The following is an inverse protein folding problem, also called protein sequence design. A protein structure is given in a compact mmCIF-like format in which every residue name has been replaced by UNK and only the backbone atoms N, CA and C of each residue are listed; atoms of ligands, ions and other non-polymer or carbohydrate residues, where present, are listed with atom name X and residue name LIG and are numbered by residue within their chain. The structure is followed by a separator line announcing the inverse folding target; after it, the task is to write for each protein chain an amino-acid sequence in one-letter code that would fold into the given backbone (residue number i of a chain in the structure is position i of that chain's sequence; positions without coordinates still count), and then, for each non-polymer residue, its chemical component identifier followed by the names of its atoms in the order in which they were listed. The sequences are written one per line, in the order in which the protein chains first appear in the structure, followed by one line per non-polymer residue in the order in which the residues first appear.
data_IF_132192526279
#
_entry.id   IF_132192526279
#
_cell.length_a   1.000
_cell.length_b   1.000
_cell.length_c   1.000
_cell.angle_alpha   90.00
_cell.angle_beta   90.00
_cell.angle_gamma   90.00
#
_symmetry.space_group_name_H-M   'P 1'
#
loop_
_entity.id
_entity.type
_entity.pdbx_description
1 polymer ?
#
# COMPACT_ATOMS: atom_id res chain seq x y z
N UNK A 1 15.53 -13.67 -28.06
CA UNK A 1 15.62 -14.59 -27.27
C UNK A 1 13.52 -14.76 -27.85
N UNK A 2 13.11 -16.29 -27.55
CA UNK A 2 12.60 -16.60 -28.03
C UNK A 2 11.83 -16.61 -26.45
N UNK A 3 10.14 -16.12 -26.52
CA UNK A 3 9.27 -15.88 -25.82
C UNK A 3 8.61 -16.96 -24.87
N UNK A 4 9.44 -17.97 -25.02
CA UNK A 4 8.88 -19.29 -24.41
C UNK A 4 9.85 -19.38 -22.74
N UNK A 5 10.95 -18.55 -22.32
CA UNK A 5 11.55 -18.41 -21.38
C UNK A 5 11.67 -17.32 -20.42
N UNK A 6 10.39 -16.75 -20.37
CA UNK A 6 10.22 -15.59 -19.92
C UNK A 6 10.02 -15.68 -18.34
N UNK A 7 8.41 -16.19 -18.31
CA UNK A 7 8.05 -16.42 -16.90
C UNK A 7 9.08 -17.27 -15.92
N UNK A 8 9.38 -17.76 -16.29
CA UNK A 8 10.61 -18.66 -15.17
C UNK A 8 11.99 -17.67 -14.99
N UNK A 9 12.30 -16.97 -16.14
CA UNK A 9 13.59 -15.75 -15.61
C UNK A 9 12.70 -14.91 -14.26
N UNK A 10 11.84 -14.24 -15.00
CA UNK A 10 11.13 -13.76 -13.50
C UNK A 10 10.78 -13.77 -12.58
N UNK A 11 10.39 -14.88 -12.53
CA UNK A 11 9.90 -15.63 -11.21
C UNK A 11 10.95 -16.13 -10.51
N UNK A 12 12.13 -16.41 -11.24
CA UNK A 12 13.60 -16.56 -10.13
C UNK A 12 14.24 -15.14 -9.62
N UNK A 13 14.10 -13.84 -10.52
CA UNK A 13 14.07 -12.80 -10.36
C UNK A 13 13.78 -12.44 -9.05
N UNK A 14 11.87 -12.48 -8.93
CA UNK A 14 11.16 -12.06 -7.78
C UNK A 14 11.42 -12.92 -6.82
N UNK A 15 11.71 -14.27 -7.06
CA UNK A 15 12.55 -15.20 -5.50
C UNK A 15 13.67 -14.55 -5.10
N UNK A 16 14.21 -13.90 -5.41
CA UNK A 16 15.09 -12.82 -5.25
C UNK A 16 15.03 -11.81 -5.26
N UNK A 17 13.54 -10.78 -4.72
CA UNK A 17 13.40 -10.08 -5.22
C UNK A 17 14.07 -8.91 -4.47
N UNK A 18 14.87 -8.89 -3.47
CA UNK A 18 16.26 -8.76 -2.94
C UNK A 18 17.47 -7.72 -4.09
N UNK A 19 17.09 -8.49 -5.11
CA UNK A 19 17.84 -7.80 -6.48
C UNK A 19 17.11 -6.93 -7.18
N UNK A 20 15.95 -6.98 -7.32
CA UNK A 20 15.41 -6.27 -8.21
C UNK A 20 15.63 -4.67 -7.64
N UNK A 21 15.83 -4.00 -8.93
CA UNK A 21 16.20 -2.80 -9.29
C UNK A 21 15.97 -2.26 -10.90
N UNK A 22 15.86 -1.03 -10.93
CA UNK A 22 14.74 -0.25 -12.34
C UNK A 22 16.17 -0.71 -13.60
N UNK A 23 17.09 -1.67 -13.19
CA UNK A 23 18.11 -2.17 -14.40
C UNK A 23 16.76 -3.20 -14.86
N UNK A 24 16.13 -3.36 -14.22
CA UNK A 24 14.97 -4.76 -14.62
C UNK A 24 13.73 -4.27 -14.82
N UNK A 25 13.60 -2.92 -15.07
CA UNK A 25 11.91 -2.73 -15.98
C UNK A 25 11.80 -2.87 -17.37
N UNK A 26 12.62 -3.30 -17.78
CA UNK A 26 12.84 -4.61 -19.81
C UNK A 26 11.54 -5.17 -19.14
N UNK A 27 11.54 -6.19 -18.43
CA UNK A 27 10.37 -7.30 -18.51
C UNK A 27 9.37 -6.64 -18.13
N UNK A 28 9.31 -5.64 -18.09
CA UNK A 28 7.49 -4.82 -18.58
C UNK A 28 7.38 -4.80 -19.58
N UNK A 29 7.82 -4.47 -20.37
CA UNK A 29 8.05 -4.64 -21.78
C UNK A 29 7.89 -6.08 -22.47
N UNK A 30 8.94 -7.20 -21.80
CA UNK A 30 8.78 -8.38 -22.52
C UNK A 30 7.41 -9.06 -22.08
N UNK A 31 7.16 -8.63 -20.50
CA UNK A 31 6.05 -9.47 -20.05
C UNK A 31 4.68 -8.96 -21.37
N UNK A 32 4.85 -7.81 -21.31
CA UNK A 32 3.70 -7.03 -21.84
C UNK A 32 3.44 -7.80 -23.67
N UNK A 33 4.45 -7.79 -24.46
CA UNK A 33 5.14 -8.34 -25.31
C UNK A 33 4.38 -10.14 -25.49
N UNK A 34 4.81 -10.85 -24.22
CA UNK A 34 4.37 -12.40 -24.06
C UNK A 34 2.95 -12.10 -24.03
N UNK A 35 1.82 -11.11 -23.32
CA UNK A 35 0.42 -11.58 -22.68
C UNK A 35 0.15 -11.12 -24.30
N UNK A 36 0.66 -10.38 -25.09
CA UNK A 36 -0.07 -10.21 -26.22
C UNK A 36 0.06 -11.46 -27.33
N UNK A 37 1.15 -11.73 -27.67
CA UNK A 37 1.60 -12.85 -28.41
C UNK A 37 0.92 -14.16 -28.05
N UNK A 38 0.42 -14.59 -26.72
CA UNK A 38 0.15 -16.08 -26.46
C UNK A 38 -1.22 -15.88 -26.00
N UNK A 39 -1.48 -17.01 -26.68
CA UNK A 39 -3.55 -16.89 -26.46
C UNK A 39 -4.19 -17.97 -25.10
N UNK A 40 -2.82 -18.68 -24.85
CA UNK A 40 -3.05 -19.03 -23.31
C UNK A 40 -3.60 -18.32 -21.94
N UNK A 41 -4.55 -18.01 -21.37
CA UNK A 41 -5.51 -17.40 -20.16
C UNK A 41 -4.38 -17.46 -19.23
N UNK A 42 -3.82 -18.79 -18.50
CA UNK A 42 -2.97 -18.49 -17.37
C UNK A 42 -1.71 -18.24 -17.38
N UNK A 43 -0.99 -18.11 -19.14
CA UNK A 43 0.06 -17.08 -19.18
C UNK A 43 -0.36 -15.79 -19.43
N UNK A 44 -1.37 -15.55 -19.54
CA UNK A 44 -1.51 -14.54 -19.53
C UNK A 44 -1.82 -13.80 -17.91
N UNK A 45 -2.13 -14.48 -17.42
CA UNK A 45 -2.84 -13.87 -15.52
C UNK A 45 -1.47 -14.10 -15.11
N UNK A 46 -0.65 -14.92 -15.05
CA UNK A 46 0.55 -15.11 -14.68
C UNK A 46 1.73 -14.00 -15.00
N UNK A 47 1.73 -13.34 -16.59
CA UNK A 47 2.02 -12.47 -16.71
C UNK A 47 1.44 -11.20 -15.96
N UNK A 48 0.79 -10.54 -15.83
CA UNK A 48 -0.08 -9.51 -14.99
C UNK A 48 0.51 -9.67 -13.70
N UNK A 49 0.50 -10.76 -12.98
CA UNK A 49 0.98 -11.23 -11.93
C UNK A 49 2.54 -10.81 -11.84
N UNK A 50 3.24 -11.22 -12.28
CA UNK A 50 4.76 -11.21 -12.34
C UNK A 50 4.68 -9.50 -12.87
N UNK A 51 4.05 -8.99 -13.55
CA UNK A 51 4.37 -7.74 -13.84
C UNK A 51 3.73 -6.92 -12.64
N UNK A 52 2.58 -6.55 -12.12
CA UNK A 52 2.36 -6.07 -11.18
C UNK A 52 3.05 -6.04 -9.74
N UNK A 53 3.74 -7.57 -9.37
CA UNK A 53 5.23 -7.34 -8.64
C UNK A 53 6.10 -6.69 -9.23
N UNK A 54 7.02 -6.79 -9.87
CA UNK A 54 7.53 -5.89 -10.56
C UNK A 54 7.39 -4.36 -10.07
N UNK A 55 6.56 -3.69 -11.23
CA UNK A 55 5.85 -2.30 -10.58
C UNK A 55 5.71 -2.01 -8.89
N UNK A 56 5.07 -2.84 -8.58
CA UNK A 56 5.30 -3.04 -6.97
C UNK A 56 6.80 -2.66 -5.89
N UNK A 57 7.21 -3.27 -6.59
CA UNK A 57 8.84 -3.26 -6.09
C UNK A 57 9.85 -1.81 -6.56
N UNK A 58 9.40 -1.72 -7.80
CA UNK A 58 10.29 0.12 -8.52
C UNK A 58 9.18 0.98 -8.06
N UNK A 59 7.75 1.03 -8.08
CA UNK A 59 7.29 1.98 -7.11
C UNK A 59 7.93 2.15 -6.01
N UNK A 60 8.03 0.83 -5.01
CA UNK A 60 8.62 1.32 -3.72
C UNK A 60 10.32 2.05 -3.55
N UNK A 61 10.66 1.51 -4.76
CA UNK A 61 11.84 1.91 -4.83
C UNK A 61 12.01 3.97 -5.25
N UNK A 62 10.95 3.73 -5.73
CA UNK A 62 10.32 5.35 -6.45
C UNK A 62 10.06 5.93 -5.16
N UNK A 63 9.44 4.96 -4.04
CA UNK A 63 8.86 5.84 -2.96
C UNK A 63 9.70 6.66 -1.92
N UNK A 64 10.55 5.68 -1.68
CA UNK A 64 12.13 5.66 -1.27
C UNK A 64 12.75 6.77 -1.68
N UNK A 65 13.09 7.00 -2.68
CA UNK A 65 13.37 8.18 -3.78
C UNK A 65 13.06 9.29 -2.97
N UNK A 66 11.62 9.44 -2.82
CA UNK A 66 10.55 10.57 -2.98
C UNK A 66 11.02 10.76 -1.62
N UNK A 67 10.97 10.12 -0.66
CA UNK A 67 10.62 10.28 1.01
C UNK A 67 12.26 10.90 0.95
N UNK A 68 13.34 10.24 0.75
CA UNK A 68 14.72 10.90 1.02
C UNK A 68 14.69 12.50 0.15
N UNK A 69 14.17 12.75 -0.71
CA UNK A 69 13.54 14.05 -1.59
C UNK A 69 13.22 15.26 -0.46
N UNK A 70 12.61 14.44 0.06
CA UNK A 70 11.54 15.10 1.04
C UNK A 70 10.46 15.96 0.28
N UNK A 71 9.76 15.01 -1.04
CA UNK A 71 8.55 15.14 -1.72
C UNK A 71 7.70 14.09 -0.98
N UNK A 72 7.44 14.78 0.32
CA UNK A 72 6.64 13.45 0.77
C UNK A 72 5.02 13.39 0.37
N UNK A 73 4.63 14.26 -0.01
CA UNK A 73 2.73 14.18 -0.32
C UNK A 73 3.06 13.36 -1.87
N UNK A 74 4.07 13.43 -2.74
CA UNK A 74 4.18 12.44 -3.94
C UNK A 74 4.57 11.52 -3.51
N UNK A 75 5.62 10.84 -2.41
CA UNK A 75 5.59 9.66 -1.57
C UNK A 75 4.24 8.90 -1.50
N UNK A 76 3.21 9.98 -0.63
CA UNK A 76 2.28 9.43 -0.32
C UNK A 76 1.18 8.94 -1.25
N UNK A 77 1.05 9.49 -2.17
CA UNK A 77 0.47 9.06 -3.63
C UNK A 77 0.99 7.97 -3.87
N UNK A 78 1.96 7.67 -3.85
CA UNK A 78 2.75 6.51 -4.51
C UNK A 78 2.29 5.31 -3.52
N UNK A 79 2.81 5.51 -2.48
CA UNK A 79 2.11 4.76 -0.64
C UNK A 79 0.79 4.06 -1.40
N UNK A 80 -0.47 5.24 -1.81
CA UNK A 80 -1.57 4.43 -1.73
C UNK A 80 -1.69 3.30 -3.20
N UNK A 81 -0.93 4.21 -3.91
CA UNK A 81 -0.63 3.46 -5.53
C UNK A 81 -0.52 1.91 -5.13
N UNK A 82 0.72 1.93 -4.16
CA UNK A 82 1.17 0.52 -3.78
C UNK A 82 0.47 -0.59 -3.38
N UNK A 83 -0.48 0.37 -1.98
CA UNK A 83 -1.82 -0.30 -1.41
C UNK A 83 -2.59 -0.98 -2.41
N UNK A 84 -2.96 -0.19 -3.34
CA UNK A 84 -4.04 -0.77 -4.11
C UNK A 84 -3.42 -1.84 -5.31
N UNK A 85 -2.48 -2.08 -5.86
CA UNK A 85 -1.51 -3.17 -6.27
C UNK A 85 -1.61 -4.39 -5.41
N UNK A 86 -0.97 -4.05 -4.66
CA UNK A 86 -0.89 -5.02 -2.85
C UNK A 86 -2.48 -5.63 -2.80
N UNK A 87 -3.57 -4.75 -2.65
CA UNK A 87 -4.84 -5.61 -2.45
C UNK A 87 -5.38 -6.43 -3.63
N UNK A 88 -4.76 -6.14 -4.98
CA UNK A 88 -5.62 -6.64 -6.21
C UNK A 88 -4.23 -7.58 -6.43
N UNK A 89 -3.13 -8.01 -6.08
CA UNK A 89 -2.54 -8.97 -6.29
C UNK A 89 -2.87 -10.19 -5.20
N UNK A 90 -3.53 -9.65 -3.79
CA UNK A 90 -3.70 -10.08 -2.72
C UNK A 90 -5.52 -10.75 -3.24
N UNK A 91 -6.28 -10.27 -4.10
CA UNK A 91 -7.63 -10.65 -4.11
C UNK A 91 -6.97 -11.81 -5.58
N UNK A 92 -5.88 -11.84 -6.05
CA UNK A 92 -5.80 -13.07 -7.14
C UNK A 92 -4.43 -14.22 -7.02
N UNK A 93 -4.59 -14.08 -5.46
CA UNK A 93 -3.57 -14.88 -5.09
C UNK A 93 -3.42 -16.34 -5.10
N UNK A 94 -4.42 -16.96 -6.32
CA UNK A 94 -4.32 -17.96 -6.79
C UNK A 94 -2.99 -18.38 -7.96
N UNK A 95 -2.46 -17.09 -8.48
CA UNK A 95 -1.71 -16.82 -9.60
C UNK A 95 -0.73 -16.96 -8.97
N UNK A 96 -0.63 -16.67 -7.56
CA UNK A 96 0.73 -16.40 -6.90
C UNK A 96 1.85 -17.31 -6.29
N UNK A 97 2.41 -17.81 -6.62
CA UNK A 97 3.09 -19.35 -6.34
C UNK A 97 4.30 -18.60 -5.06
N UNK A 98 4.71 -17.59 -4.64
CA UNK A 98 5.42 -16.98 -3.50
C UNK A 98 5.11 -15.94 -3.03
N UNK A 99 6.17 -15.42 -1.68
CA UNK A 99 5.91 -14.31 -1.15
C UNK A 99 6.40 -12.97 -2.41
N UNK A 100 6.97 -13.13 -3.00
CA UNK A 100 7.90 -12.12 -3.67
C UNK A 100 7.94 -10.79 -3.16
N UNK A 101 8.71 -10.72 -2.04
CA UNK A 101 8.76 -9.67 -1.28
C UNK A 101 6.79 -8.46 -0.83
N UNK A 102 6.26 -9.68 -1.14
CA UNK A 102 4.72 -8.65 -0.75
C UNK A 102 4.65 -8.69 0.46
N UNK A 103 4.87 -9.35 1.87
CA UNK A 103 5.07 -9.07 3.07
C UNK A 103 5.84 -8.04 3.36
N UNK A 104 6.96 -7.54 3.05
CA UNK A 104 8.01 -6.86 3.05
C UNK A 104 7.52 -5.59 2.64
N UNK A 105 6.52 -5.36 0.99
CA UNK A 105 6.46 -4.06 0.77
C UNK A 105 4.75 -3.72 1.79
N UNK A 106 4.05 -4.71 2.16
CA UNK A 106 3.10 -4.72 2.98
C UNK A 106 3.11 -3.90 4.13
N UNK A 107 4.41 -4.32 4.74
CA UNK A 107 4.83 -3.48 5.74
C UNK A 107 5.73 -2.30 5.88
N UNK A 108 6.32 -2.23 4.66
CA UNK A 108 6.73 -0.88 4.48
C UNK A 108 5.62 0.27 4.04
N UNK A 109 4.87 -0.10 3.14
CA UNK A 109 3.62 0.52 3.06
C UNK A 109 2.93 1.01 4.44
N UNK A 110 2.30 0.01 5.07
CA UNK A 110 2.01 0.49 6.59
C UNK A 110 2.58 0.90 7.61
N UNK A 111 3.67 0.75 7.13
CA UNK A 111 5.09 1.81 8.36
C UNK A 111 5.06 3.06 7.98
N UNK A 112 5.13 3.31 6.55
CA UNK A 112 5.39 4.56 6.35
C UNK A 112 4.36 5.13 6.53
N UNK A 113 3.20 4.87 6.36
CA UNK A 113 1.27 5.51 5.81
C UNK A 113 1.37 6.01 7.33
N UNK A 114 1.79 4.73 8.05
CA UNK A 114 1.58 5.20 9.82
C UNK A 114 2.04 6.98 10.19
N UNK A 115 3.33 6.91 9.78
CA UNK A 115 4.23 8.31 10.57
C UNK A 115 3.46 9.50 9.50
N UNK A 116 3.09 9.56 8.58
CA UNK A 116 2.16 10.76 8.20
C UNK A 116 0.94 11.49 8.80
N UNK A 117 1.32 12.78 8.93
CA UNK A 117 0.20 13.18 9.63
C UNK A 117 -0.97 13.42 9.28
N UNK A 118 -1.36 12.70 8.01
CA UNK A 118 -2.68 13.47 7.49
C UNK A 118 -3.79 12.58 8.18
N UNK A 119 -4.58 13.05 8.76
CA UNK A 119 -5.58 13.07 9.76
C UNK A 119 -6.89 13.33 8.89
N UNK A 120 -7.39 13.88 7.60
CA UNK A 120 -8.56 14.55 6.99
C UNK A 120 -7.95 14.46 5.34
N UNK A 121 -8.87 13.74 5.24
CA UNK A 121 -9.27 14.05 3.58
C UNK A 121 -10.43 14.26 2.68
N UNK A 122 -10.29 14.20 1.66
CA UNK A 122 -11.78 14.58 0.93
C UNK A 122 -11.92 13.29 0.44
N UNK A 123 -13.13 13.19 0.20
CA UNK A 123 -13.72 11.66 -0.14
C UNK A 123 -15.23 12.85 -1.66
N UNK A 124 -15.32 11.91 -2.35
CA UNK A 124 -16.39 12.29 -3.11
C UNK A 124 -17.66 11.44 -2.65
N UNK A 125 -18.41 12.16 -2.84
CA UNK A 125 -20.11 11.30 -2.65
C UNK A 125 -20.73 11.23 -4.10
N UNK A 126 -20.49 10.06 -5.01
CA UNK A 126 -21.07 10.18 -5.94
C UNK A 126 -22.71 9.09 -6.08
N UNK A 127 -23.67 9.65 -7.07
CA UNK A 127 -24.51 8.27 -7.22
C UNK A 127 -23.94 7.87 -8.52
N UNK A 128 -23.63 6.38 -8.84
CA UNK A 128 -23.50 5.67 -9.95
C UNK A 128 -24.69 5.17 -10.49
N UNK A 129 -25.20 6.27 -11.93
CA UNK A 129 -26.29 5.67 -12.23
C UNK A 129 -26.12 4.28 -13.55
N UNK A 130 -24.71 4.18 -14.15
CA UNK A 130 -24.65 3.35 -15.35
C UNK A 130 -23.05 2.96 -15.34
N UNK A 131 -23.07 1.34 -14.85
CA UNK A 131 -21.49 1.49 -15.10
C UNK A 131 -21.72 -0.27 -15.59
N UNK A 132 -20.20 -0.65 -16.71
CA UNK A 132 -20.29 -1.76 -17.07
C UNK A 132 -18.86 -2.93 -16.87
N UNK A 133 -18.57 -3.75 -17.04
CA UNK A 133 -17.81 -4.50 -16.54
C UNK A 133 -16.89 -4.23 -17.99
N UNK A 134 -15.35 -4.16 -17.04
CA UNK A 134 -14.27 -3.94 -18.11
C UNK A 134 -14.03 -4.65 -19.27
N UNK A 135 -14.72 -6.48 -19.32
CA UNK A 135 -13.46 -7.93 -19.57
C UNK A 135 -14.63 -7.77 -20.60
N UNK A 136 -16.18 -7.99 -20.85
CA UNK A 136 -17.08 -8.24 -21.65
C UNK A 136 -18.10 -6.88 -21.63
N UNK A 137 -18.45 -5.82 -21.62
CA UNK A 137 -18.62 -4.58 -21.46
C UNK A 137 -20.24 -4.79 -20.99
N UNK A 138 -20.51 -5.74 -20.76
CA UNK A 138 -21.82 -6.03 -20.10
C UNK A 138 -22.58 -5.13 -18.77
N UNK A 139 -23.46 -3.98 -19.16
CA UNK A 139 -24.09 -3.62 -17.96
C UNK A 139 -23.87 -4.36 -17.00
N UNK A 140 -23.62 -3.37 -15.61
CA UNK A 140 -23.91 -3.73 -14.08
C UNK A 140 -25.07 -3.49 -13.45
N UNK A 141 -25.97 -4.60 -13.26
CA UNK A 141 -26.72 -3.96 -12.44
C UNK A 141 -26.97 -5.50 -11.01
N UNK A 142 -28.06 -4.92 -10.44
CA UNK A 142 -28.64 -5.80 -9.14
C UNK A 142 -29.46 -6.98 -10.09
N UNK A 143 -29.49 -6.77 -11.07
CA UNK A 143 -31.48 -7.62 -11.26
C UNK A 143 -30.21 -8.56 -13.05
N UNK A 144 -29.32 -7.79 -13.59
CA UNK A 144 -28.75 -7.67 -14.73
C UNK A 144 -27.13 -8.26 -14.77
N UNK A 145 -26.27 -8.83 -14.70
CA UNK A 145 -24.89 -8.81 -14.19
C UNK A 145 -24.10 -9.91 -15.01
N UNK A 146 -22.94 -9.83 -15.41
CA UNK A 146 -21.57 -10.32 -16.16
C UNK A 146 -21.65 -11.62 -15.07
N UNK A 147 -21.08 -12.70 -15.52
CA UNK A 147 -20.30 -13.42 -14.48
C UNK A 147 -18.76 -13.53 -14.10
N UNK A 148 -17.90 -11.86 -14.94
CA UNK A 148 -16.96 -11.41 -14.12
C UNK A 148 -17.34 -10.92 -12.78
N UNK A 149 -16.15 -10.91 -11.68
CA UNK A 149 -16.02 -10.85 -10.71
C UNK A 149 -15.18 -9.45 -10.40
N UNK A 150 -15.58 -8.63 -10.41
CA UNK A 150 -14.55 -7.40 -9.95
C UNK A 150 -13.70 -7.56 -9.30
N UNK A 151 -12.23 -6.80 -9.57
CA UNK A 151 -11.19 -7.43 -9.15
C UNK A 151 -10.44 -8.92 -9.14
N UNK A 152 -11.23 -9.28 -10.40
CA UNK A 152 -10.27 -10.33 -10.84
C UNK A 152 -9.74 -10.96 -11.94
N UNK A 153 -8.65 -12.10 -12.09
CA UNK A 153 -8.20 -11.89 -13.37
C UNK A 153 -8.91 -12.40 -14.52
N UNK A 154 -8.84 -11.97 -15.29
CA UNK A 154 -9.62 -12.52 -17.16
C UNK A 154 -8.41 -12.30 -18.13
N UNK A 155 -7.77 -13.53 -18.25
CA UNK A 155 -6.88 -13.81 -19.53
C UNK A 155 -5.58 -12.45 -19.28
N UNK A 156 -4.58 -12.06 -18.47
CA UNK A 156 -4.50 -10.90 -17.71
C UNK A 156 -4.97 -9.93 -18.16
N UNK A 157 -6.28 -9.75 -17.23
CA UNK A 157 -6.81 -8.36 -17.38
C UNK A 157 -7.86 -8.18 -15.81
N UNK A 158 -7.52 -7.23 -15.32
CA UNK A 158 -8.10 -7.19 -13.77
C UNK A 158 -9.23 -7.02 -14.31
N UNK A 159 -10.86 -7.59 -14.28
CA UNK A 159 -12.10 -6.91 -14.57
C UNK A 159 -12.36 -5.59 -13.20
N UNK A 160 -12.96 -4.49 -13.57
CA UNK A 160 -13.06 -3.51 -13.15
C UNK A 160 -14.60 -3.09 -13.38
N UNK A 161 -14.96 -2.46 -12.66
CA UNK A 161 -16.55 -1.59 -12.77
C UNK A 161 -15.86 -0.10 -13.75
N UNK A 162 -16.36 0.07 -15.21
CA UNK A 162 -16.61 1.22 -15.82
C UNK A 162 -17.40 2.43 -15.90
N UNK A 163 -17.41 2.55 -15.13
CA UNK A 163 -18.53 4.15 -14.64
C UNK A 163 -18.35 5.12 -15.92
N UNK A 164 -20.23 4.85 -16.70
CA UNK A 164 -20.24 5.41 -17.52
C UNK A 164 -21.25 6.80 -17.53
N UNK A 165 -21.69 6.73 -15.97
CA UNK A 165 -22.83 7.47 -16.05
C UNK A 165 -22.89 8.00 -14.26
N UNK A 166 -22.26 9.14 -14.16
CA UNK A 166 -22.80 9.17 -12.11
C UNK A 166 -23.18 10.81 -12.21
N UNK A 167 -23.62 10.97 -10.64
CA UNK A 167 -24.08 12.42 -10.56
C UNK A 167 -22.85 12.85 -9.14
N UNK A 168 -22.12 13.12 -9.55
CA UNK A 168 -21.98 14.05 -8.09
C UNK A 168 -22.34 14.82 -7.20
N UNK A 169 -22.92 14.63 -5.69
CA UNK A 169 -23.32 14.86 -4.71
C UNK A 169 -22.68 15.72 -3.91
N UNK A 170 -21.70 15.54 -3.29
CA UNK A 170 -20.77 16.45 -2.64
C UNK A 170 -19.33 15.76 -2.08
N UNK A 171 -18.35 17.01 -2.01
CA UNK A 171 -17.57 16.77 -1.76
C UNK A 171 -17.27 16.90 0.41
N UNK A 172 -16.73 15.81 1.23
CA UNK A 172 -17.01 15.10 2.52
C UNK A 172 -15.99 15.73 2.92
N UNK A 173 -15.25 16.21 4.25
CA UNK A 173 -14.22 15.86 5.19
C UNK A 173 -14.13 14.70 5.89
N UNK A 174 -13.23 13.95 5.48
CA UNK A 174 -13.55 12.23 5.94
C UNK A 174 -12.21 12.19 7.02
N UNK A 175 -12.23 10.51 7.99
CA UNK A 175 -11.02 10.64 8.48
C UNK A 175 -10.59 9.06 7.90
N UNK A 176 -11.49 8.32 7.31
CA UNK A 176 -11.14 6.99 6.46
C UNK A 176 -11.45 7.11 5.09
N UNK A 177 -10.64 7.74 4.20
CA UNK A 177 -11.23 7.76 2.60
C UNK A 177 -11.06 6.35 2.05
N UNK A 178 -12.20 6.70 0.80
CA UNK A 178 -11.15 5.58 -0.09
C UNK A 178 -10.29 6.09 -1.30
N UNK A 179 -10.10 7.27 -1.04
CA UNK A 179 -8.83 7.82 -1.98
C UNK A 179 -8.11 8.69 -0.86
N UNK A 180 -6.60 8.07 -0.54
CA UNK A 180 -6.35 8.71 0.59
C UNK A 180 -5.48 9.43 0.25
N UNK A 181 -4.94 9.91 -1.22
CA UNK A 181 -3.98 10.72 -1.59
C UNK A 181 -4.83 12.38 -1.50
N UNK A 182 -6.18 12.34 -1.39
CA UNK A 182 -6.99 13.38 -1.66
C UNK A 182 -7.16 14.29 -0.30
N UNK A 183 -6.34 14.26 0.04
CA UNK A 183 -5.55 15.53 1.64
C UNK A 183 -5.36 17.25 1.01
N UNK A 184 -6.19 17.71 2.36
CA UNK A 184 -6.60 19.27 2.53
C UNK A 184 -5.24 19.57 2.59
N UNK A 185 -4.70 20.84 1.95
CA UNK A 185 -4.02 21.69 2.19
C UNK A 185 -3.99 22.96 2.33
N UNK A 186 -3.65 23.86 3.18
CA UNK A 186 -4.19 25.14 3.59
C UNK A 186 -3.15 25.93 2.49
N UNK A 187 -4.07 26.63 1.26
CA UNK A 187 -3.38 27.34 0.61
C UNK A 187 -2.32 26.60 -0.46
N UNK A 188 -1.42 26.96 -1.32
CA UNK A 188 -0.89 25.98 -2.02
C UNK A 188 0.60 25.96 -1.25
N UNK A 189 0.24 25.61 0.32
CA UNK A 189 1.81 25.39 0.35
C UNK A 189 1.11 24.17 1.46
N UNK A 190 2.25 23.20 1.89
CA UNK A 190 2.02 22.09 2.29
C UNK A 190 2.63 22.79 3.72
N UNK A 191 1.76 22.66 5.12
CA UNK A 191 1.26 23.07 6.25
C UNK A 191 1.79 21.74 7.43
N UNK A 192 1.88 20.25 6.88
CA UNK A 192 1.87 19.05 7.40
C UNK A 192 3.64 19.05 8.11
N UNK A 193 3.28 18.89 9.44
CA UNK A 193 4.89 18.05 10.19
C UNK A 193 5.39 16.85 9.75
N UNK A 194 6.43 16.66 9.13
CA UNK A 194 6.99 15.46 8.29
C UNK A 194 7.93 15.02 9.72
N UNK A 195 8.53 15.49 11.10
CA UNK A 195 8.93 15.32 11.62
C UNK A 195 9.43 13.53 11.90
N UNK A 196 8.01 13.14 12.26
CA UNK A 196 7.86 11.72 12.26
C UNK A 196 9.00 10.64 11.26
N UNK A 197 8.91 10.92 9.76
CA UNK A 197 9.05 10.83 8.75
C UNK A 197 10.63 10.99 8.90
N UNK A 198 11.14 12.80 8.91
CA UNK A 198 12.34 12.85 8.74
C UNK A 198 13.31 11.92 9.95
N UNK A 199 12.61 11.72 10.80
CA UNK A 199 13.45 10.58 12.08
C UNK A 199 13.23 9.41 11.73
N UNK A 200 12.42 8.48 10.87
CA UNK A 200 12.49 7.17 10.15
C UNK A 200 13.35 7.57 9.49
N UNK A 201 13.93 8.03 8.65
CA UNK A 201 14.40 8.56 7.34
C UNK A 201 16.24 8.36 7.98
N UNK A 202 16.79 8.72 9.38
CA UNK A 202 17.62 8.84 9.72
C UNK A 202 17.81 7.53 10.46
N UNK A 203 17.14 6.42 10.30
CA UNK A 203 17.59 4.91 10.41
C UNK A 203 17.44 4.10 9.68
N UNK A 204 16.49 4.22 8.39
CA UNK A 204 16.23 3.38 7.42
C UNK A 204 16.67 3.89 5.90
N UNK A 205 18.16 3.53 6.41
CA UNK A 205 19.01 4.53 5.48
C UNK A 205 18.97 3.76 3.63
N UNK A 206 18.33 2.59 3.63
CA UNK A 206 18.31 1.78 2.37
C UNK A 206 17.00 1.66 2.39
N UNK A 207 16.62 1.72 1.32
CA UNK A 207 15.21 0.90 0.80
C UNK A 207 14.45 -0.63 1.28
N UNK A 208 15.57 -1.47 0.89
CA UNK A 208 15.52 -2.50 1.53
C UNK A 208 15.94 -3.13 2.82
N UNK A 209 16.02 -2.08 3.49
CA UNK A 209 15.84 -2.49 5.20
C UNK A 209 14.07 -2.62 5.79
N UNK A 210 14.16 -3.29 6.46
CA UNK A 210 12.77 -3.85 7.26
C UNK A 210 12.72 -2.51 8.64
N UNK A 211 11.58 -2.43 8.21
CA UNK A 211 11.23 -1.76 10.11
C UNK A 211 9.25 -1.76 9.76
N UNK A 212 9.40 -1.19 11.16
CA UNK A 212 7.91 -1.59 11.52
C UNK A 212 7.63 -0.44 12.49
N UNK A 213 6.49 0.17 12.19
CA UNK A 213 6.19 1.64 12.89
C UNK A 213 4.63 1.09 13.23
N UNK A 214 4.34 0.91 14.46
CA UNK A 214 2.92 0.94 15.14
C UNK A 214 2.74 1.86 16.62
N UNK A 215 1.35 1.92 16.75
CA UNK A 215 1.11 3.11 17.91
C UNK A 215 1.19 2.36 19.12
N UNK A 216 1.70 3.40 20.44
CA UNK A 216 1.28 2.21 21.28
C UNK A 216 -0.20 2.55 22.08
N UNK A 217 -0.48 1.32 22.40
CA UNK A 217 -1.81 2.03 23.56
C UNK A 217 -1.55 2.31 24.84
N UNK A 218 -1.75 3.63 25.82
CA UNK A 218 -1.72 3.96 26.61
C UNK A 218 -3.15 3.25 27.62
N UNK A 219 -2.54 2.85 28.70
CA UNK A 219 -3.61 2.26 29.72
C UNK A 219 -4.44 3.95 30.05
N UNK A 220 -5.94 4.02 29.87
CA UNK A 220 -6.62 5.04 30.39
C UNK A 220 -6.49 5.44 31.80
N UNK A 221 -6.15 5.11 32.84
CA UNK A 221 -5.33 4.91 34.31
C UNK A 221 -4.36 6.10 34.44
N UNK A 222 -3.59 6.24 33.06
CA UNK A 222 -2.40 7.75 33.10
C UNK A 222 -3.02 8.51 32.75
N UNK A 223 -4.63 9.21 32.28
CA UNK A 223 -4.83 10.12 31.81
C UNK A 223 -5.56 10.63 33.14
N UNK A 224 -5.10 10.83 34.66
CA UNK A 224 -5.64 11.08 35.22
C UNK A 224 -6.09 12.41 35.74
N UNK A 225 -7.00 13.13 34.85
CA UNK A 225 -7.71 14.21 34.98
C UNK A 225 -7.64 15.02 33.62
N UNK A 226 -7.68 15.21 32.81
CA UNK A 226 -7.45 15.88 31.41
C UNK A 226 -8.69 16.24 30.46
N UNK A 227 -9.04 14.89 30.67
CA UNK A 227 -9.93 14.76 29.24
C UNK A 227 -11.64 14.49 30.09
N UNK A 228 -12.43 15.80 29.68
CA UNK A 228 -13.98 15.74 29.99
C UNK A 228 -14.67 15.40 28.90
N UNK A 229 -15.52 13.99 29.11
CA UNK A 229 -16.13 13.30 28.37
C UNK A 229 -16.83 13.95 27.15
N UNK A 230 -17.04 15.36 27.39
CA UNK A 230 -17.62 15.81 26.08
C UNK A 230 -16.32 16.73 25.22
N UNK A 231 -15.45 16.33 24.87
CA UNK A 231 -13.93 17.08 24.91
C UNK A 231 -13.78 16.40 23.89
N UNK A 232 -13.48 16.88 22.56
CA UNK A 232 -12.98 16.38 21.32
C UNK A 232 -11.82 14.88 21.93
N UNK A 233 -11.86 13.65 21.76
CA UNK A 233 -11.51 12.51 22.06
C UNK A 233 -9.85 12.70 21.66
N UNK A 234 -8.70 12.32 22.52
CA UNK A 234 -7.46 12.72 22.83
C UNK A 234 -6.82 11.75 21.97
N UNK A 235 -7.54 10.43 21.64
CA UNK A 235 -7.11 9.01 20.41
C UNK A 235 -6.90 10.11 19.09
N UNK A 236 -7.43 11.14 18.85
CA UNK A 236 -6.76 11.36 17.13
C UNK A 236 -7.32 11.44 16.13
N UNK A 237 -8.38 9.45 16.14
CA UNK A 237 -8.83 8.89 15.65
C UNK A 237 -10.10 9.27 14.84
N UNK A 238 -10.47 10.31 15.78
CA UNK A 238 -11.90 11.17 15.41
C UNK A 238 -12.37 12.32 16.28
N UNK A 239 -13.16 12.87 14.99
CA UNK A 239 -13.78 14.13 15.92
C UNK A 239 -14.86 14.31 17.23
N UNK A 240 -15.15 13.01 17.69
CA UNK A 240 -15.96 12.55 18.13
C UNK A 240 -15.37 12.99 19.79
N UNK A 241 -16.49 13.13 20.69
CA UNK A 241 -16.43 13.49 22.21
C UNK A 241 -15.53 12.36 22.62
N UNK A 242 -15.02 12.70 23.26
CA UNK A 242 -14.40 11.45 24.55
C UNK A 242 -15.57 10.43 25.01
N UNK A 243 -16.15 10.64 25.14
CA UNK A 243 -17.48 9.51 26.20
C UNK A 243 -17.98 8.58 24.60
N UNK A 244 -18.06 9.37 23.45
CA UNK A 244 -18.55 8.43 22.01
C UNK A 244 -17.62 7.55 21.55
N UNK A 245 -16.35 8.33 21.83
CA UNK A 245 -15.35 7.47 21.33
C UNK A 245 -14.57 6.58 21.60
N UNK A 246 -13.63 6.63 22.98
CA UNK A 246 -12.87 6.19 23.52
C UNK A 246 -13.12 5.63 25.22
N UNK A 247 -13.65 6.39 25.61
CA UNK A 247 -14.32 6.37 27.16
C UNK A 247 -14.04 4.46 27.40
N UNK A 248 -15.41 4.06 26.59
CA UNK A 248 -15.58 2.64 26.72
C UNK A 248 -14.49 1.68 26.40
N UNK A 249 -13.34 1.88 26.21
CA UNK A 249 -12.57 1.31 25.31
C UNK A 249 -11.31 0.94 26.85
N UNK A 250 -11.11 -0.17 27.04
CA UNK A 250 -9.36 -0.28 28.13
C UNK A 250 -8.19 0.40 28.17
N UNK A 251 -7.80 0.67 26.75
CA UNK A 251 -6.79 1.68 26.41
C UNK A 251 -7.28 2.77 25.60
N UNK A 252 -6.75 3.97 25.65
CA UNK A 252 -6.65 4.95 24.57
C UNK A 252 -5.19 5.20 23.94
N UNK A 253 -5.46 4.77 22.48
CA UNK A 253 -4.61 4.60 21.53
C UNK A 253 -4.26 6.61 21.51
N UNK A 254 -2.77 6.30 21.87
CA UNK A 254 -1.89 7.95 21.57
C UNK A 254 -1.46 7.80 20.45
N UNK A 255 -0.58 9.16 19.91
CA UNK A 255 0.28 9.04 18.73
C UNK A 255 1.61 8.72 19.64
N UNK A 256 2.12 8.32 20.09
CA UNK A 256 3.46 7.30 20.46
C UNK A 256 3.54 6.45 19.27
N UNK A 257 4.42 6.95 18.23
CA UNK A 257 4.62 5.65 17.01
C UNK A 257 6.02 4.90 17.88
N UNK A 258 5.95 3.95 17.99
CA UNK A 258 7.08 2.99 18.34
C UNK A 258 7.76 2.90 17.06
N UNK A 259 8.98 2.39 16.83
CA UNK A 259 9.56 2.39 15.70
C UNK A 259 10.67 1.35 16.20
N UNK A 260 10.21 0.34 15.27
CA UNK A 260 11.31 -1.04 15.06
C UNK A 260 12.15 -1.36 13.92
N UNK A 261 12.98 -1.32 14.48
CA UNK A 261 14.13 -1.71 13.15
C UNK A 261 14.45 -2.98 13.87
N UNK A 262 14.09 -4.33 13.17
CA UNK A 262 14.47 -5.77 13.17
C UNK A 262 16.17 -5.05 12.51
N UNK A 263 16.59 -4.92 13.82
CA UNK A 263 18.10 -5.55 13.05
C UNK A 263 18.35 -6.68 12.11
N UNK A 264 18.23 -6.76 11.03
CA UNK A 264 18.92 -7.73 10.39
C UNK A 264 20.10 -8.73 11.26
N UNK A 265 19.42 -9.60 12.35
CA UNK A 265 20.99 -10.62 12.88
C UNK A 265 21.08 -10.82 11.61
N UNK A 266 22.58 -10.56 11.41
CA UNK A 266 23.45 -11.37 10.31
C UNK A 266 23.89 -11.88 10.64
N UNK A 267 23.27 -13.36 9.96
CA UNK A 267 23.99 -14.64 10.45
C UNK A 267 24.99 -14.27 11.27
N UNK A 268 25.66 -14.76 12.52
CA UNK A 268 26.89 -14.47 13.11
C UNK A 268 27.02 -15.64 12.29
N UNK A 269 28.17 -15.46 11.16
CA UNK A 269 29.06 -16.37 10.87
C UNK A 269 30.11 -16.33 11.53
N UNK A 270 29.58 -17.70 12.37
CA UNK A 270 30.80 -18.52 13.60
C UNK A 270 32.33 -18.51 13.32
N UNK A 271 33.11 -17.36 12.62
CA UNK A 271 33.95 -17.43 12.51
C UNK A 271 34.98 -17.78 13.49
N UNK A 272 34.89 -19.23 14.06
CA UNK A 272 36.66 -19.53 14.55
C UNK A 272 36.96 -18.54 14.61
N UNK A 273 37.51 -18.83 16.44
CA UNK A 273 38.46 -18.60 17.23
C UNK A 273 38.96 -19.83 18.04
N UNK A 274 39.27 -21.10 17.36
CA UNK A 274 40.18 -21.41 17.73
C UNK A 274 41.65 -20.96 17.21
N UNK A 275 42.28 -20.19 18.36
CA UNK A 275 43.42 -20.06 18.59
C UNK A 275 43.63 -19.55 19.78
N UNK A 276 44.51 -19.96 20.47
CA UNK A 276 45.51 -19.33 21.75
C UNK A 276 44.11 -19.59 22.73
N UNK A 277 44.11 -20.31 23.85
CA UNK A 277 44.67 -21.24 24.54
C UNK A 277 44.75 -22.55 24.74
#
# INVERSE_FOLDING_TARGET
MSSANILPEVEKLLSDWWGVSSQHEYYLALLSNLKKATDDNKVKNHAWVYSTLLEGHFLYLEIFGLLAAEEFYQAWCKLERLEILLANLRSNREYVNGDFGQSFLNNAVNSWQLLYPYKLFFSSREIIKKMSCSICHTPRSVLQGCRHRRGKLYAGELCNDVVEDFELITYDLVSNPVIKASVPFNSEIDHYDYSALRAALQIVETPREWFSAFKQGIPLAKHTGVHSPTFPCPCMRSIRNYEDCCMALPTTETDHIIFDVLSPRRPILSKLHDSMT
#
